data_IF_599379082566
#
_entry.id   IF_599379082566
#
_cell.length_a   1.000
_cell.length_b   1.000
_cell.length_c   1.000
_cell.angle_alpha   90.00
_cell.angle_beta   90.00
_cell.angle_gamma   90.00
#
_symmetry.space_group_name_H-M   'P 1'
#
loop_
_entity.id
_entity.type
_entity.pdbx_description
1 polymer ?
#
# COMPACT_ATOMS: atom_id res chain seq x y z
N UNK A 1 -0.43 14.52 -16.05
CA UNK A 1 -1.21 13.51 -16.40
C UNK A 1 -1.30 12.77 -15.00
N UNK A 2 -2.40 12.55 -14.56
CA UNK A 2 -2.22 12.09 -12.91
C UNK A 2 -2.59 10.63 -12.87
N UNK A 3 -1.10 10.21 -12.47
CA UNK A 3 -0.73 8.59 -12.64
C UNK A 3 -1.90 8.08 -11.48
N UNK A 4 -2.94 7.32 -11.97
CA UNK A 4 -3.48 6.67 -11.31
C UNK A 4 -3.03 5.68 -9.85
N UNK A 5 -3.23 5.61 -8.87
CA UNK A 5 -2.20 4.68 -7.92
C UNK A 5 -3.01 3.13 -8.20
N UNK A 6 -2.10 2.44 -8.64
CA UNK A 6 -1.99 0.94 -8.74
C UNK A 6 -1.53 0.46 -7.60
N UNK A 7 -1.75 -1.19 -7.73
CA UNK A 7 -2.01 -1.90 -6.49
C UNK A 7 -0.22 -2.42 -6.50
N UNK A 8 0.55 -2.55 -8.04
CA UNK A 8 2.07 -2.62 -8.18
C UNK A 8 2.70 -1.37 -7.52
N UNK A 9 2.30 -0.22 -8.10
CA UNK A 9 2.85 0.89 -7.58
C UNK A 9 2.63 1.16 -6.04
N UNK A 10 1.60 0.68 -5.51
CA UNK A 10 1.60 0.60 -3.87
C UNK A 10 2.27 -0.08 -3.23
N UNK A 11 2.58 -1.34 -3.47
CA UNK A 11 3.82 -2.27 -3.38
C UNK A 11 4.87 -1.88 -3.51
N UNK A 12 5.51 -1.37 -4.38
CA UNK A 12 6.47 -0.88 -5.19
C UNK A 12 7.11 0.47 -3.90
N UNK A 13 6.18 1.28 -3.85
CA UNK A 13 6.38 1.97 -2.64
C UNK A 13 6.32 1.76 -1.44
N UNK A 14 5.42 0.80 -1.27
CA UNK A 14 5.81 0.30 0.33
C UNK A 14 6.96 -0.05 0.78
N UNK A 15 7.51 -1.04 -0.13
CA UNK A 15 9.47 -1.38 -0.28
C UNK A 15 10.19 -0.46 -0.08
N UNK A 16 9.98 1.19 -1.00
CA UNK A 16 10.91 1.70 -1.11
C UNK A 16 11.06 2.77 0.42
N UNK A 17 9.52 2.35 1.02
CA UNK A 17 9.31 3.10 2.24
C UNK A 17 10.28 2.05 3.63
N UNK A 18 9.70 0.72 3.07
CA UNK A 18 10.68 -0.19 4.25
C UNK A 18 12.04 -0.06 4.30
N UNK A 19 12.78 0.19 3.18
CA UNK A 19 14.38 0.09 2.46
C UNK A 19 14.50 1.22 3.28
N UNK A 20 14.26 2.44 2.83
CA UNK A 20 14.41 3.77 3.60
C UNK A 20 14.35 4.04 5.48
N UNK A 21 13.52 2.84 6.27
CA UNK A 21 13.35 2.92 7.17
C UNK A 21 14.90 1.74 7.97
N UNK A 22 14.78 0.96 7.10
CA UNK A 22 15.86 0.13 7.44
C UNK A 22 17.77 0.57 7.50
N UNK A 23 17.41 1.64 5.99
CA UNK A 23 18.75 2.20 6.29
C UNK A 23 19.24 3.26 7.17
N UNK A 24 17.71 4.00 8.20
CA UNK A 24 18.19 4.22 9.66
C UNK A 24 18.85 5.56 9.60
N UNK A 25 18.88 6.17 8.27
CA UNK A 25 19.37 7.28 8.36
C UNK A 25 18.47 8.82 8.40
N UNK A 26 16.95 8.01 8.62
CA UNK A 26 15.92 8.67 9.17
C UNK A 26 15.97 9.37 10.27
N UNK A 27 15.21 10.63 10.11
CA UNK A 27 14.82 11.36 10.98
C UNK A 27 13.50 11.01 11.58
N UNK A 28 12.91 11.42 12.94
CA UNK A 28 12.00 10.86 13.57
C UNK A 28 10.51 11.35 13.06
N UNK A 29 10.48 12.71 12.49
CA UNK A 29 9.47 13.35 11.85
C UNK A 29 9.46 12.69 10.61
N UNK A 30 10.77 12.28 9.20
CA UNK A 30 10.38 11.46 8.21
C UNK A 30 10.47 10.18 8.54
N UNK A 31 10.22 9.40 9.88
CA UNK A 31 9.82 8.08 9.82
C UNK A 31 8.41 7.94 9.93
N UNK A 32 7.85 8.76 10.87
CA UNK A 32 6.41 9.16 11.57
C UNK A 32 5.47 9.33 9.75
N UNK A 33 5.90 10.60 8.94
CA UNK A 33 5.65 10.59 7.94
C UNK A 33 5.25 9.41 6.85
N UNK A 34 6.50 8.15 6.19
CA UNK A 34 6.50 7.56 5.94
C UNK A 34 5.62 5.99 6.75
N UNK A 35 5.66 6.20 7.90
CA UNK A 35 5.01 4.76 8.29
C UNK A 35 3.33 5.35 8.24
N UNK A 36 2.86 7.03 7.84
CA UNK A 36 1.64 6.69 7.94
C UNK A 36 1.39 6.54 6.15
N UNK A 37 2.41 7.00 5.31
CA UNK A 37 2.25 6.39 4.14
C UNK A 37 1.95 5.24 3.63
N UNK A 38 2.95 4.45 4.40
CA UNK A 38 2.79 2.79 4.18
C UNK A 38 1.40 2.47 4.66
N UNK A 39 0.71 2.70 5.74
CA UNK A 39 -0.44 2.66 6.38
C UNK A 39 -1.60 2.78 5.28
N UNK A 40 -1.81 4.29 4.63
CA UNK A 40 -2.46 4.45 3.79
C UNK A 40 -2.55 3.28 2.34
N UNK A 41 -1.45 3.48 1.77
CA UNK A 41 -0.74 2.17 1.13
C UNK A 41 -1.34 0.89 1.25
N UNK A 42 -0.99 -0.14 2.19
CA UNK A 42 -1.52 -1.02 2.50
C UNK A 42 -3.06 -1.05 2.63
N UNK A 43 -3.57 0.23 3.04
CA UNK A 43 -5.34 0.09 3.13
C UNK A 43 -5.43 0.17 1.77
N UNK A 44 -5.15 0.73 1.05
CA UNK A 44 -5.14 0.70 -0.92
C UNK A 44 -5.32 -1.13 -1.01
N UNK A 45 -4.19 -1.50 -0.50
CA UNK A 45 -4.03 -2.67 -1.25
C UNK A 45 -4.90 -3.51 -0.79
N UNK A 46 -5.12 -3.58 0.54
CA UNK A 46 -6.55 -4.31 1.03
C UNK A 46 -7.76 -4.54 1.14
N UNK A 47 -8.32 -2.76 0.51
CA UNK A 47 -9.90 -2.37 -0.03
C UNK A 47 -9.98 -3.12 -1.77
N UNK A 48 -8.83 -3.39 -2.52
CA UNK A 48 -8.31 -3.80 -3.64
C UNK A 48 -8.76 -5.05 -3.99
N UNK A 49 -7.87 -5.50 -2.76
CA UNK A 49 -8.36 -7.05 -2.71
C UNK A 49 -9.96 -7.92 -2.44
N UNK A 50 -10.11 -6.86 -1.32
CA UNK A 50 -11.46 -6.82 -0.48
C UNK A 50 -12.41 -7.01 -1.82
N UNK A 51 -12.28 -6.19 -2.67
CA UNK A 51 -13.27 -5.59 -3.80
C UNK A 51 -13.17 -7.08 -4.59
N UNK A 52 -11.91 -7.61 -5.05
CA UNK A 52 -11.88 -9.38 -6.30
C UNK A 52 -12.06 -10.08 -5.17
N UNK A 53 -12.17 -10.12 -4.16
CA UNK A 53 -12.94 -11.56 -3.27
C UNK A 53 -14.19 -11.76 -3.38
N UNK A 54 -14.60 -10.12 -3.08
CA UNK A 54 -16.05 -9.92 -3.38
C UNK A 54 -17.08 -10.34 -4.50
N UNK A 55 -16.19 -9.96 -5.56
CA UNK A 55 -16.30 -10.13 -7.08
C UNK A 55 -16.88 -11.64 -7.41
N UNK A 56 -15.28 -12.07 -6.71
CA UNK A 56 -14.85 -13.79 -6.80
C UNK A 56 -16.00 -14.50 -6.12
N UNK A 57 -16.45 -14.07 -4.67
CA UNK A 57 -17.37 -14.99 -4.20
C UNK A 57 -18.99 -14.59 -4.73
N UNK A 58 -19.20 -13.88 -5.57
CA UNK A 58 -20.58 -13.01 -5.79
C UNK A 58 -20.58 -14.19 -7.69
N UNK A 59 -19.47 -14.18 -8.08
CA UNK A 59 -19.34 -14.87 -9.30
C UNK A 59 -19.48 -16.64 -9.17
N UNK A 60 -19.13 -17.08 -8.18
CA UNK A 60 -19.30 -18.56 -7.41
C UNK A 60 -20.75 -18.73 -6.96
N UNK A 61 -21.70 -18.07 -6.73
CA UNK A 61 -22.66 -18.24 -5.63
C UNK A 61 -22.60 -18.87 -4.66
N UNK A 62 -21.51 -18.95 -4.10
CA UNK A 62 -21.07 -18.93 -2.50
C UNK A 62 -21.42 -17.69 -1.14
#
# INVERSE_FOLDING_TARGET
MEEKMTYERAMKRIEEIVKQIENGEMDIDSLTANLKEAKELVTFCKDKLTKVETEVKKCLDL
#
